data_IF_063006078302
#
_entry.id   IF_063006078302
#
_cell.length_a   1.000
_cell.length_b   1.000
_cell.length_c   1.000
_cell.angle_alpha   90.00
_cell.angle_beta   90.00
_cell.angle_gamma   90.00
#
_symmetry.space_group_name_H-M   'P 1'
#
loop_
_entity.id
_entity.type
_entity.pdbx_description
1 polymer ?
#
# COMPACT_ATOMS: atom_id res chain seq x y z
N UNK A 1 -3.41 6.73 -11.90
CA UNK A 1 -4.44 7.62 -10.43
C UNK A 1 -3.65 8.84 -10.34
N UNK A 2 -4.74 10.06 -10.50
CA UNK A 2 -3.90 11.09 -10.24
C UNK A 2 -5.22 12.54 -9.94
N UNK A 3 -6.10 11.28 -9.42
CA UNK A 3 -7.35 12.28 -8.44
C UNK A 3 -7.49 11.53 -7.29
N UNK A 4 -8.39 12.69 -6.44
CA UNK A 4 -9.04 12.06 -5.03
C UNK A 4 -10.46 10.87 -5.20
N UNK A 5 -10.93 11.39 -6.14
CA UNK A 5 -12.53 10.71 -6.58
C UNK A 5 -12.08 9.50 -7.42
N UNK A 6 -11.22 9.27 -8.17
CA UNK A 6 -10.14 7.53 -8.40
C UNK A 6 -9.56 6.64 -7.42
N UNK A 7 -9.01 7.30 -6.47
CA UNK A 7 -8.66 6.55 -5.47
C UNK A 7 -9.52 6.44 -4.11
N UNK A 8 -10.52 7.10 -4.25
CA UNK A 8 -12.16 6.29 -3.64
C UNK A 8 -12.31 5.64 -3.92
N UNK A 9 -13.32 5.43 -5.34
CA UNK A 9 -13.53 4.50 -6.12
C UNK A 9 -12.70 2.85 -5.93
N UNK A 10 -11.43 3.28 -6.20
CA UNK A 10 -10.59 2.32 -6.35
C UNK A 10 -10.49 1.33 -4.57
N UNK A 11 -10.68 2.22 -3.64
CA UNK A 11 -10.44 1.58 -2.28
C UNK A 11 -11.76 1.02 -2.17
N UNK A 12 -12.99 1.44 -2.24
CA UNK A 12 -14.21 1.03 -2.38
C UNK A 12 -14.53 -0.24 -3.06
N UNK A 13 -13.62 -0.88 -4.01
CA UNK A 13 -14.34 -1.69 -4.81
C UNK A 13 -12.82 -2.78 -4.34
N UNK A 14 -11.83 -2.49 -4.05
CA UNK A 14 -11.14 -3.53 -2.86
C UNK A 14 -11.65 -3.90 -1.88
N UNK A 15 -12.22 -2.96 -0.95
CA UNK A 15 -12.55 -3.40 -0.16
C UNK A 15 -13.75 -4.24 0.08
N UNK A 16 -14.36 -4.18 -1.05
CA UNK A 16 -15.53 -4.97 -1.48
C UNK A 16 -15.53 -6.31 -1.79
N UNK A 17 -14.39 -6.45 -2.49
CA UNK A 17 -14.08 -7.81 -3.35
C UNK A 17 -13.30 -8.73 -2.03
N UNK A 18 -12.26 -7.96 -1.28
CA UNK A 18 -11.78 -8.23 0.44
C UNK A 18 -13.11 -8.72 1.05
N UNK A 19 -13.75 -8.33 1.31
CA UNK A 19 -15.02 -8.71 1.97
C UNK A 19 -15.48 -9.61 1.49
N UNK A 20 -16.06 -9.96 0.37
CA UNK A 20 -16.71 -11.16 -0.79
C UNK A 20 -15.72 -12.43 -0.50
N UNK A 21 -14.89 -12.26 -0.72
CA UNK A 21 -13.81 -13.27 -0.48
C UNK A 21 -13.36 -13.65 0.71
N UNK A 22 -14.03 -13.24 2.20
CA UNK A 22 -13.34 -12.79 3.33
C UNK A 22 -11.70 -12.88 3.36
N UNK A 23 -11.29 -12.26 3.03
CA UNK A 23 -9.61 -12.03 2.38
C UNK A 23 -9.36 -10.77 3.62
N UNK A 24 -8.22 -10.65 4.39
CA UNK A 24 -7.74 -9.60 5.31
C UNK A 24 -6.21 -9.07 4.71
N UNK A 25 -6.60 -7.77 4.36
CA UNK A 25 -5.70 -6.90 4.23
C UNK A 25 -5.30 -5.75 5.19
N UNK A 26 -4.12 -5.11 5.21
CA UNK A 26 -4.07 -4.19 6.28
C UNK A 26 -5.14 -2.72 5.28
N UNK A 27 -5.43 -1.88 5.96
CA UNK A 27 -6.17 -0.49 5.57
C UNK A 27 -5.63 0.10 4.40
N UNK A 28 -6.29 0.74 3.65
CA UNK A 28 -5.78 1.59 2.39
C UNK A 28 -5.17 3.04 3.33
N UNK A 29 -4.08 3.69 2.45
CA UNK A 29 -3.18 4.80 3.20
C UNK A 29 -4.68 5.95 3.67
N UNK A 30 -4.54 6.34 4.45
CA UNK A 30 -5.48 7.33 4.72
C UNK A 30 -5.15 8.99 3.63
N UNK A 31 -6.50 9.45 3.51
CA UNK A 31 -6.42 10.42 2.44
C UNK A 31 -5.20 11.90 3.08
N UNK A 32 -4.81 12.16 2.59
CA UNK A 32 -3.97 13.27 2.75
C UNK A 32 -4.81 14.69 3.42
N UNK A 33 -4.39 15.19 4.31
CA UNK A 33 -5.37 16.27 4.25
C UNK A 33 -4.52 18.10 4.32
N UNK A 34 -3.28 17.81 3.62
CA UNK A 34 -2.40 19.21 3.66
C UNK A 34 -1.40 19.08 2.01
N UNK A 35 -2.16 19.87 1.04
CA UNK A 35 -0.76 19.67 -0.04
C UNK A 35 -0.40 21.31 -0.05
N UNK A 36 0.89 21.79 0.31
CA UNK A 36 1.49 22.66 -0.11
C UNK A 36 1.29 23.90 -0.93
N UNK A 37 0.64 23.22 -2.30
CA UNK A 37 0.15 23.89 -3.62
C UNK A 37 1.83 23.91 -4.70
N UNK A 38 2.57 24.32 -3.89
CA UNK A 38 4.14 24.74 -4.33
C UNK A 38 4.38 24.04 -5.63
N UNK A 39 3.93 22.45 -5.89
CA UNK A 39 4.54 22.01 -7.04
C UNK A 39 6.40 21.40 -6.06
N UNK A 40 5.96 20.90 -5.16
CA UNK A 40 7.87 20.59 -4.39
C UNK A 40 7.73 19.16 -5.03
N UNK A 41 8.96 18.98 -4.92
CA UNK A 41 9.37 17.55 -4.98
C UNK A 41 8.77 16.25 -3.91
N UNK A 42 8.40 16.56 -3.32
CA UNK A 42 7.94 16.00 -1.91
C UNK A 42 6.31 16.31 -2.10
N UNK A 43 5.14 16.38 -2.72
CA UNK A 43 3.84 16.28 -2.23
C UNK A 43 3.50 15.24 -2.04
N UNK A 44 2.83 15.50 -0.60
CA UNK A 44 2.02 14.66 -0.23
C UNK A 44 1.48 13.67 -1.21
N UNK A 45 0.56 14.30 -1.73
CA UNK A 45 -0.53 13.35 -3.31
C UNK A 45 0.45 12.14 -4.01
N UNK A 46 1.62 12.88 -4.15
CA UNK A 46 2.15 11.61 -5.03
C UNK A 46 2.54 10.22 -3.95
N UNK A 47 3.15 10.74 -3.22
CA UNK A 47 3.29 9.21 -1.92
C UNK A 47 2.40 8.89 -1.78
N UNK A 48 0.89 9.36 -1.89
CA UNK A 48 -0.36 8.74 -1.15
C UNK A 48 -0.96 7.81 -2.23
N UNK A 49 -0.37 8.60 -3.25
CA UNK A 49 -0.91 7.40 -4.76
C UNK A 49 0.05 6.21 -5.25
N UNK A 50 1.54 6.74 -4.53
CA UNK A 50 2.19 5.52 -4.65
C UNK A 50 2.01 4.27 -3.69
N UNK A 51 1.65 4.87 -2.32
CA UNK A 51 1.35 4.03 -1.23
C UNK A 51 -0.18 3.08 -1.72
N UNK A 52 -0.89 3.85 -1.83
CA UNK A 52 -2.38 3.17 -2.65
C UNK A 52 -2.20 2.35 -3.75
N UNK A 53 -1.25 2.48 -4.72
CA UNK A 53 -0.64 1.81 -6.09
C UNK A 53 -0.43 0.05 -5.01
N UNK A 54 0.47 0.66 -4.30
CA UNK A 54 0.88 -0.73 -3.76
C UNK A 54 0.08 -1.64 -3.11
N UNK A 55 -0.63 -0.81 -1.87
CA UNK A 55 -1.87 -1.49 -1.75
C UNK A 55 -2.66 -2.40 -2.26
N UNK A 56 -3.24 -1.74 -3.34
CA UNK A 56 -4.14 -2.19 -4.65
C UNK A 56 -2.77 -3.62 -5.28
N UNK A 57 -1.74 -3.19 -5.15
CA UNK A 57 -1.10 -4.63 -6.05
C UNK A 57 -0.83 -6.06 -4.81
N UNK A 58 -1.45 -5.31 -3.70
CA UNK A 58 -1.11 -6.55 -2.30
C UNK A 58 -2.06 -6.91 -2.43
N UNK A 59 -3.59 -6.46 -2.85
CA UNK A 59 -4.81 -7.11 -2.92
C UNK A 59 -4.95 -7.84 -4.46
N UNK A 60 -4.23 -7.58 -4.98
CA UNK A 60 -4.04 -8.19 -6.48
C UNK A 60 -3.68 -9.74 -6.28
N UNK A 61 -2.36 -9.79 -5.76
CA UNK A 61 -1.67 -10.71 -5.28
C UNK A 61 -2.72 -11.67 -3.96
N UNK A 62 -3.48 -11.30 -3.16
CA UNK A 62 -3.89 -12.47 -2.35
C UNK A 62 -5.68 -12.75 -2.90
N UNK A 63 -6.28 -12.07 -3.85
CA UNK A 63 -7.03 -12.61 -4.68
C UNK A 63 -6.51 -13.63 -5.43
N UNK A 64 -5.16 -13.56 -5.52
CA UNK A 64 -4.42 -14.80 -6.67
C UNK A 64 -5.15 -14.12 -8.15
N UNK A 65 -5.18 -13.32 -8.44
CA UNK A 65 -4.74 -12.87 -9.52
C UNK A 65 -3.36 -12.55 -10.46
N UNK A 66 -2.50 -12.70 -9.63
CA UNK A 66 -1.02 -12.77 -10.28
C UNK A 66 -0.78 -11.31 -11.23
N UNK A 67 0.61 -11.46 -10.83
CA UNK A 67 1.86 -11.72 -10.29
C UNK A 67 2.07 -11.66 -8.89
N UNK A 68 3.14 -12.42 -8.03
CA UNK A 68 3.74 -12.42 -7.21
C UNK A 68 5.03 -11.39 -7.50
N UNK A 69 5.35 -10.11 -6.36
CA UNK A 69 6.09 -11.12 -4.81
C UNK A 69 5.64 -9.50 -3.79
N UNK A 70 5.21 -10.32 -2.90
CA UNK A 70 5.13 -9.26 -1.27
C UNK A 70 5.49 -10.29 -0.36
N UNK A 71 6.20 -11.38 -0.23
CA UNK A 71 6.46 -12.11 1.11
C UNK A 71 7.47 -12.55 1.39
N UNK A 72 8.64 -11.28 1.18
CA UNK A 72 9.45 -11.04 1.83
C UNK A 72 10.22 -9.67 2.72
N UNK A 73 9.23 -9.12 3.16
CA UNK A 73 9.41 -8.45 4.37
C UNK A 73 8.80 -9.09 5.35
N UNK A 74 8.94 -10.40 5.70
CA UNK A 74 8.71 -11.10 6.97
C UNK A 74 9.96 -10.21 7.43
N UNK A 75 10.18 -9.60 8.93
CA UNK A 75 11.34 -8.53 9.67
C UNK A 75 11.99 -10.23 9.78
N UNK A 76 13.20 -9.67 9.66
CA UNK A 76 14.69 -10.20 10.16
C UNK A 76 14.84 -9.72 11.39
N UNK A 77 13.98 -10.30 12.20
CA UNK A 77 14.78 -9.73 13.78
C UNK A 77 15.28 -11.01 14.00
N UNK A 78 16.82 -10.89 13.97
CA UNK A 78 18.13 -11.55 14.56
C UNK A 78 19.35 -10.68 14.73
N UNK A 79 18.99 -10.53 15.83
CA UNK A 79 19.94 -9.53 16.94
C UNK A 79 21.56 -10.26 16.39
N UNK A 80 22.12 -9.51 16.18
CA UNK A 80 23.82 -8.68 16.32
C UNK A 80 24.70 -10.24 16.96
N UNK A 81 25.38 -11.25 16.73
CA UNK A 81 26.26 -11.78 17.42
C UNK A 81 27.50 -11.35 16.59
N UNK A 82 27.23 -10.16 18.43
CA UNK A 82 29.07 -9.25 17.90
C UNK A 82 30.10 -10.24 18.08
N UNK A 83 30.77 -10.87 17.10
CA UNK A 83 31.94 -12.28 17.61
C UNK A 83 33.08 -10.75 17.30
N UNK A 84 33.82 -10.89 18.59
CA UNK A 84 35.11 -10.05 18.71
C UNK A 84 35.65 -11.03 19.54
N UNK A 85 36.64 -11.80 18.94
CA UNK A 85 38.13 -12.14 19.47
C UNK A 85 39.15 -10.84 19.20
#
# INVERSE_FOLDING_TARGET
>A
MKCLDDAQTIVREIEALLSQRKLSLRPPPPVPTACCGRGCGNCVWQGYYEALAGWRDQARILCGDGPVAAADVAHRGGAGRWLAR
#
